data_IF_190176228793
#
_entry.id   IF_190176228793
#
_cell.length_a   1.000
_cell.length_b   1.000
_cell.length_c   1.000
_cell.angle_alpha   90.00
_cell.angle_beta   90.00
_cell.angle_gamma   90.00
#
_symmetry.space_group_name_H-M   'P 1'
#
loop_
_entity.id
_entity.type
_entity.pdbx_description
1 polymer ?
#
# COMPACT_ATOMS: atom_id res chain seq x y z
N UNK A 1 24.87 -6.84 9.41
CA UNK A 1 23.58 -6.12 9.84
C UNK A 1 23.08 -5.20 9.26
N UNK A 2 23.77 -4.70 7.84
CA UNK A 2 22.78 -4.03 7.03
C UNK A 2 21.70 -4.21 6.82
N UNK A 3 21.73 -5.86 5.93
CA UNK A 3 20.46 -6.72 5.51
C UNK A 3 19.69 -6.39 6.60
N UNK A 4 19.88 -6.96 7.93
CA UNK A 4 18.57 -6.90 9.23
C UNK A 4 18.44 -5.26 9.41
N UNK A 5 18.80 -4.40 8.85
CA UNK A 5 18.13 -3.37 9.05
C UNK A 5 16.89 -3.03 7.99
N UNK A 6 17.62 -3.17 7.12
CA UNK A 6 16.48 -2.82 5.84
C UNK A 6 15.88 -3.77 5.54
N UNK A 7 15.65 -5.05 6.27
CA UNK A 7 14.45 -6.08 5.86
C UNK A 7 13.98 -5.34 7.16
N UNK A 8 13.98 -4.89 8.34
CA UNK A 8 13.37 -4.68 9.46
C UNK A 8 12.53 -3.18 9.30
N UNK A 9 13.75 -2.42 8.65
CA UNK A 9 12.81 -0.78 8.34
C UNK A 9 11.71 -1.60 6.80
N UNK A 10 11.93 -2.14 5.90
CA UNK A 10 10.65 -2.90 5.20
C UNK A 10 9.90 -3.60 5.61
N UNK A 11 9.90 -4.24 6.32
CA UNK A 11 8.33 -4.91 7.66
C UNK A 11 7.48 -3.56 8.13
N UNK A 12 8.58 -2.67 9.21
CA UNK A 12 7.61 -1.76 9.33
C UNK A 12 7.10 -0.44 8.26
N UNK A 13 7.58 -0.44 6.56
CA UNK A 13 6.88 0.19 6.00
C UNK A 13 5.72 -0.66 5.44
N UNK A 14 5.50 -1.61 5.28
CA UNK A 14 4.55 -2.88 4.82
C UNK A 14 3.31 -2.77 5.99
N UNK A 15 3.76 -3.07 7.14
CA UNK A 15 2.76 -2.78 8.16
C UNK A 15 2.04 -1.61 8.67
N UNK A 16 2.96 -0.39 7.89
CA UNK A 16 2.44 0.56 8.18
C UNK A 16 0.97 1.30 6.73
N UNK A 17 1.62 0.48 5.82
CA UNK A 17 0.73 0.28 4.15
C UNK A 17 -0.34 -0.65 4.70
N UNK A 18 -0.66 -1.57 5.41
CA UNK A 18 -1.88 -2.38 5.86
C UNK A 18 -2.69 -1.92 6.78
N UNK A 19 -2.18 -0.82 7.91
CA UNK A 19 -2.69 -0.24 8.26
C UNK A 19 -3.22 1.05 8.27
N UNK A 20 -2.44 1.53 7.34
CA UNK A 20 -3.43 2.53 6.36
C UNK A 20 -4.71 2.52 5.82
N UNK A 21 -4.51 1.29 4.96
CA UNK A 21 -5.14 1.35 3.91
C UNK A 21 -6.23 0.38 4.27
N UNK A 22 -6.43 -0.17 5.65
CA UNK A 22 -7.02 -0.95 6.66
C UNK A 22 -7.95 0.26 7.51
N UNK A 23 -7.05 1.07 7.75
CA UNK A 23 -7.88 2.39 8.61
C UNK A 23 -8.99 3.49 7.15
N UNK A 24 -8.36 3.10 5.87
CA UNK A 24 -9.32 4.00 4.81
C UNK A 24 -10.29 3.39 4.76
N UNK A 25 -10.27 1.81 4.47
CA UNK A 25 -11.02 1.08 4.32
C UNK A 25 -12.55 0.60 5.70
N UNK A 26 -11.97 1.35 6.94
CA UNK A 26 -13.13 1.27 8.04
C UNK A 26 -13.73 2.56 8.05
N UNK A 27 -13.12 4.26 7.49
CA UNK A 27 -13.69 4.98 7.97
C UNK A 27 -14.27 5.27 6.75
N UNK A 28 -14.29 5.22 5.49
CA UNK A 28 -14.63 5.52 4.43
C UNK A 28 -16.36 5.40 4.33
N UNK A 29 -16.58 6.37 4.36
CA UNK A 29 -18.21 6.30 3.82
C UNK A 29 -18.58 6.87 2.53
N UNK A 30 -20.23 6.73 2.18
CA UNK A 30 -20.43 7.74 1.32
C UNK A 30 -20.88 9.24 1.62
N UNK A 31 -21.08 9.53 2.67
CA UNK A 31 -21.23 10.90 3.17
C UNK A 31 -20.60 11.01 4.58
N UNK A 32 -18.99 12.15 4.27
CA UNK A 32 -18.54 12.04 5.63
C UNK A 32 -18.45 13.53 5.73
N UNK A 33 -18.25 14.40 7.68
CA UNK A 33 -17.76 15.62 7.38
C UNK A 33 -16.72 15.62 7.20
N UNK A 34 -16.45 17.13 6.71
CA UNK A 34 -14.94 17.56 5.96
C UNK A 34 -13.53 16.84 6.96
N UNK A 35 -14.08 17.19 8.29
CA UNK A 35 -12.90 16.85 9.33
C UNK A 35 -12.45 15.55 9.03
N UNK A 36 -13.24 14.62 8.63
CA UNK A 36 -13.20 13.31 8.39
C UNK A 36 -12.30 12.90 6.97
N UNK A 37 -13.10 14.14 5.88
CA UNK A 37 -12.04 13.72 4.57
C UNK A 37 -10.40 14.37 5.08
N UNK A 38 -10.44 15.13 5.94
CA UNK A 38 -9.27 15.48 6.34
C UNK A 38 -8.23 14.81 7.06
N UNK A 39 -8.87 14.10 7.92
CA UNK A 39 -8.57 12.74 8.82
C UNK A 39 -7.97 11.41 7.60
N UNK A 40 -8.80 11.50 6.79
CA UNK A 40 -8.65 10.59 5.44
C UNK A 40 -7.50 10.85 4.56
N UNK A 41 -7.05 11.73 4.25
CA UNK A 41 -6.40 12.39 3.65
C UNK A 41 -4.58 12.12 4.75
N UNK A 42 -4.74 12.90 5.57
CA UNK A 42 -3.47 12.16 6.82
C UNK A 42 -3.00 10.92 6.30
N UNK A 43 -4.20 10.01 6.17
CA UNK A 43 -3.51 8.39 6.69
C UNK A 43 -3.72 8.20 5.04
N UNK A 44 -3.92 8.46 4.07
CA UNK A 44 -3.64 8.83 2.58
C UNK A 44 -2.26 8.98 2.17
N UNK A 45 -2.10 10.40 3.22
CA UNK A 45 -0.17 10.46 3.32
C UNK A 45 0.40 9.85 3.68
N UNK A 46 0.46 9.09 4.55
CA UNK A 46 0.97 8.15 5.80
C UNK A 46 0.96 6.99 4.96
N UNK A 47 0.08 6.58 4.19
CA UNK A 47 0.20 5.64 3.25
C UNK A 47 1.09 5.59 2.30
N UNK A 48 0.92 6.87 1.37
CA UNK A 48 2.00 6.98 0.37
C UNK A 48 3.52 7.38 0.58
N UNK A 49 3.90 7.63 1.67
CA UNK A 49 5.02 7.98 2.14
C UNK A 49 5.25 5.96 2.56
N UNK A 50 4.67 5.63 2.94
CA UNK A 50 5.18 3.90 3.37
C UNK A 50 5.08 2.89 2.74
N UNK A 51 4.33 3.19 0.97
CA UNK A 51 4.31 2.46 0.16
C UNK A 51 5.70 2.69 -0.55
N UNK A 52 5.78 4.16 -1.03
CA UNK A 52 7.60 4.30 -1.56
C UNK A 52 8.39 3.81 -0.89
N UNK A 53 8.60 3.76 0.64
CA UNK A 53 9.51 3.64 1.30
C UNK A 53 9.51 1.63 1.43
N UNK A 54 8.48 1.45 1.23
CA UNK A 54 8.13 0.09 1.10
C UNK A 54 8.89 -0.51 -0.31
N UNK A 55 8.83 0.05 -1.81
CA UNK A 55 9.04 -0.35 -2.70
C UNK A 55 10.12 0.35 -3.13
N UNK A 56 11.43 1.35 -2.47
CA UNK A 56 12.83 1.51 -2.31
C UNK A 56 13.20 0.56 -1.59
N UNK A 57 12.85 0.37 -0.80
CA UNK A 57 13.35 -0.87 0.27
C UNK A 57 13.68 -2.32 -0.43
N UNK A 58 12.33 -2.62 -0.50
CA UNK A 58 12.52 -3.78 -1.20
C UNK A 58 13.16 -4.23 -2.53
N UNK A 59 13.14 -3.17 -3.07
CA UNK A 59 14.48 -3.07 -4.47
C UNK A 59 15.64 -2.87 -3.77
N UNK A 60 15.87 -2.33 -2.68
CA UNK A 60 17.33 -2.45 -2.35
C UNK A 60 17.70 -3.70 -2.12
N UNK A 61 16.71 -4.45 -1.74
CA UNK A 61 16.77 -5.53 -1.20
C UNK A 61 16.90 -6.98 -2.15
N UNK A 62 16.21 -6.42 -2.91
CA UNK A 62 16.32 -7.27 -4.29
C UNK A 62 17.92 -7.02 -4.88
N UNK A 63 18.76 -5.72 -5.34
CA UNK A 63 19.51 -5.33 -6.26
C UNK A 63 21.01 -5.86 -5.40
N UNK A 64 20.97 -5.25 -4.35
CA UNK A 64 21.43 -4.63 -3.15
C UNK A 64 22.06 -5.08 -2.30
N UNK A 65 21.49 -5.94 -1.33
CA UNK A 65 21.62 -6.00 0.16
C UNK A 65 21.03 -7.63 0.58
N UNK A 66 20.31 -7.69 -0.35
CA UNK A 66 19.32 -9.09 -0.05
C UNK A 66 20.15 -10.70 -0.62
N UNK A 67 19.24 -11.61 -0.51
CA UNK A 67 19.20 -12.95 -1.44
C UNK A 67 19.96 -12.54 -3.10
N UNK A 68 21.08 -13.33 -3.55
CA UNK A 68 21.30 -13.40 -5.10
C UNK A 68 20.16 -12.84 -5.52
N UNK A 69 20.21 -11.39 -6.81
CA UNK A 69 19.23 -11.21 -7.34
C UNK A 69 18.36 -12.26 -7.92
N UNK A 70 18.70 -13.35 -8.59
CA UNK A 70 18.47 -14.68 -9.35
C UNK A 70 17.55 -15.39 -8.70
N UNK A 71 17.68 -15.53 -7.10
CA UNK A 71 16.68 -15.78 -6.03
C UNK A 71 15.17 -15.29 -6.33
N UNK A 72 15.18 -14.24 -6.78
CA UNK A 72 13.87 -13.04 -6.88
C UNK A 72 13.43 -13.23 -8.35
N UNK A 73 14.16 -12.99 -9.27
CA UNK A 73 14.49 -12.50 -10.64
C UNK A 73 13.82 -13.69 -11.32
N UNK A 74 14.10 -15.07 -10.82
CA UNK A 74 13.95 -16.38 -11.57
C UNK A 74 12.66 -16.98 -10.75
N UNK A 75 11.35 -15.75 -10.19
CA UNK A 75 10.43 -16.49 -9.61
C UNK A 75 9.11 -15.80 -9.92
N UNK A 76 8.07 -16.51 -10.67
CA UNK A 76 7.23 -15.75 -11.30
C UNK A 76 6.27 -15.18 -10.42
N UNK A 77 5.96 -15.71 -8.76
CA UNK A 77 5.26 -15.17 -7.77
C UNK A 77 6.24 -14.35 -7.52
N UNK A 78 7.37 -14.33 -7.11
CA UNK A 78 7.79 -12.75 -6.74
C UNK A 78 7.44 -11.50 -7.98
N UNK A 79 7.52 -12.08 -9.15
CA UNK A 79 6.74 -11.12 -10.02
C UNK A 79 5.15 -10.53 -10.06
N UNK A 80 4.19 -11.45 -9.69
CA UNK A 80 2.67 -11.05 -9.09
C UNK A 80 3.30 -10.49 -7.94
N UNK A 81 3.45 -11.18 -7.06
CA UNK A 81 3.49 -10.17 -5.70
C UNK A 81 4.20 -8.32 -6.06
N UNK A 82 5.03 -8.13 -6.84
CA UNK A 82 5.56 -6.88 -7.43
C UNK A 82 4.49 -5.99 -8.15
N UNK A 83 3.99 -6.75 -8.83
CA UNK A 83 2.87 -6.16 -9.92
C UNK A 83 1.75 -5.79 -9.10
N UNK A 84 1.06 -6.82 -8.18
CA UNK A 84 0.12 -6.47 -6.97
C UNK A 84 0.32 -5.46 -6.31
N UNK A 85 1.29 -5.37 -5.81
CA UNK A 85 1.76 -4.43 -4.92
C UNK A 85 2.08 -2.69 -5.80
N UNK A 86 2.64 -2.94 -7.02
CA UNK A 86 2.10 -1.61 -7.51
C UNK A 86 0.69 -1.40 -7.87
N UNK A 87 -0.05 -2.49 -8.26
CA UNK A 87 -1.63 -2.22 -8.74
C UNK A 87 -2.31 -1.54 -7.25
N UNK A 88 -1.90 -2.03 -6.58
CA UNK A 88 -2.67 -1.19 -4.82
C UNK A 88 -2.29 0.56 -5.14
N UNK A 89 -0.42 0.63 -5.19
CA UNK A 89 -0.41 2.20 -5.27
C UNK A 89 -1.04 2.78 -6.17
N UNK A 90 -1.34 2.31 -7.89
CA UNK A 90 -2.16 2.95 -8.85
C UNK A 90 -3.69 3.01 -8.22
N UNK A 91 -4.11 1.81 -8.07
CA UNK A 91 -5.47 2.26 -7.37
C UNK A 91 -5.29 3.56 -6.42
N UNK A 92 -4.96 3.63 -5.55
CA UNK A 92 -4.76 4.29 -4.57
C UNK A 92 -4.68 6.20 -5.21
N UNK A 93 -3.76 6.67 -6.26
CA UNK A 93 -3.68 7.28 -6.54
C UNK A 93 -5.03 8.00 -6.96
N UNK A 94 -6.43 7.71 -6.98
CA UNK A 94 -7.96 8.33 -7.07
C UNK A 94 -7.82 8.80 -5.76
N UNK A 95 -7.89 8.44 -5.00
CA UNK A 95 -7.98 8.70 -3.09
C UNK A 95 -6.95 9.89 -2.79
N UNK A 96 -5.78 9.72 -2.98
CA UNK A 96 -4.76 10.78 -2.56
C UNK A 96 -4.79 12.06 -3.23
N UNK A 97 -5.13 11.94 -4.68
CA UNK A 97 -5.74 13.11 -5.51
C UNK A 97 -7.41 13.29 -4.96
N UNK A 98 -8.10 13.02 -4.30
CA UNK A 98 -9.47 13.18 -4.23
C UNK A 98 -9.85 14.20 -2.59
N UNK A 99 -9.34 13.25 -1.63
CA UNK A 99 -8.82 13.41 -0.20
C UNK A 99 -8.38 14.86 0.13
N UNK A 100 -7.39 15.47 -0.64
CA UNK A 100 -5.90 16.79 -0.10
C UNK A 100 -7.46 18.09 -0.69
N UNK A 101 -8.19 17.68 -1.49
CA UNK A 101 -8.84 18.58 -2.50
C UNK A 101 -10.11 19.11 -2.23
N UNK A 102 -10.42 17.82 -1.18
CA UNK A 102 -11.97 17.96 -0.34
C UNK A 102 -11.76 18.43 0.84
N UNK A 103 -10.73 18.46 1.66
CA UNK A 103 -10.18 18.49 2.96
C UNK A 103 -10.42 19.62 3.88
N UNK A 104 -10.23 21.30 2.80
CA UNK A 104 -10.26 22.29 3.11
C UNK A 104 -12.14 23.01 3.15
N UNK A 105 -12.25 23.94 4.15
CA UNK A 105 -13.71 24.44 4.64
C UNK A 105 -14.21 24.25 6.36
N UNK A 106 -15.40 24.33 6.19
CA UNK A 106 -16.31 24.44 7.26
C UNK A 106 -15.98 22.71 7.75
N UNK A 107 -15.69 22.43 8.94
CA UNK A 107 -15.54 21.22 9.50
C UNK A 107 -16.50 19.94 9.15
N UNK A 108 -18.01 20.59 9.54
CA UNK A 108 -19.47 20.02 9.62
C UNK A 108 -19.87 19.72 8.80
N UNK A 109 -19.43 20.00 7.42
CA UNK A 109 -20.08 20.59 6.29
C UNK A 109 -19.94 18.67 5.21
N UNK A 110 -20.70 18.33 5.32
CA UNK A 110 -21.07 17.07 4.60
C UNK A 110 -20.33 17.40 3.10
N UNK A 111 -19.30 16.35 3.12
CA UNK A 111 -18.79 15.84 1.23
C UNK A 111 -19.17 14.30 1.27
N UNK A 112 -19.76 14.60 -0.24
CA UNK A 112 -20.25 12.93 -0.93
C UNK A 112 -19.15 12.91 -1.03
N UNK A 113 -19.22 11.54 -0.97
CA UNK A 113 -17.70 10.65 -1.66
C UNK A 113 -18.18 9.98 -2.85
N UNK A 114 -17.37 9.78 -4.22
CA UNK A 114 -18.10 9.16 -5.58
C UNK A 114 -17.75 7.64 -4.90
N UNK A 115 -18.99 6.72 -5.21
CA UNK A 115 -18.97 5.57 -5.06
C UNK A 115 -17.70 4.60 -5.70
N UNK A 116 -17.03 5.09 -7.05
CA UNK A 116 -15.80 4.80 -7.73
C UNK A 116 -14.60 4.94 -6.73
N UNK A 117 -14.75 5.43 -5.69
CA UNK A 117 -13.04 5.88 -4.61
C UNK A 117 -13.59 5.09 -3.77
N UNK A 118 -14.90 4.87 -3.18
CA UNK A 118 -15.30 3.88 -2.17
C UNK A 118 -14.62 2.40 -2.61
N UNK A 119 -15.29 2.28 -3.74
CA UNK A 119 -14.73 0.67 -4.55
C UNK A 119 -13.32 1.07 -4.98
N UNK A 120 -12.61 1.77 -5.54
CA UNK A 120 -11.26 1.55 -5.57
C UNK A 120 -10.64 1.44 -3.79
N UNK A 121 -10.73 1.68 -2.74
CA UNK A 121 -10.29 1.78 -1.39
C UNK A 121 -10.60 0.44 -1.25
N UNK A 122 -11.74 -0.46 -1.62
CA UNK A 122 -12.30 -1.51 -1.16
C UNK A 122 -11.42 -2.86 -1.92
N UNK A 123 -11.04 -2.36 -3.29
CA UNK A 123 -10.16 -3.49 -4.19
C UNK A 123 -8.83 -3.14 -3.81
N UNK A 124 -8.25 -2.27 -3.29
CA UNK A 124 -6.68 -1.74 -2.34
C UNK A 124 -6.47 -2.87 -1.44
N UNK A 125 -7.33 -2.88 -0.66
CA UNK A 125 -7.45 -3.84 0.45
C UNK A 125 -7.84 -4.97 0.37
N UNK A 126 -8.37 -5.59 -1.15
CA UNK A 126 -8.60 -7.05 -1.26
C UNK A 126 -7.11 -7.33 -2.03
N UNK A 127 -6.83 -6.64 -2.71
CA UNK A 127 -5.65 -7.02 -3.40
C UNK A 127 -4.52 -6.91 -2.56
N UNK A 128 -4.32 -6.08 -1.72
CA UNK A 128 -2.95 -5.78 -0.53
C UNK A 128 -3.24 -7.23 0.17
N UNK A 129 -4.09 -7.76 0.69
CA UNK A 129 -4.09 -9.09 1.38
C UNK A 129 -3.77 -10.66 0.19
N UNK A 130 -3.39 -10.51 -0.49
CA UNK A 130 -2.56 -11.48 -1.50
C UNK A 130 -1.46 -11.27 -1.39
N UNK A 131 -0.77 -10.17 -1.48
CA UNK A 131 0.96 -9.60 -1.37
C UNK A 131 1.24 -10.87 -0.59
N UNK A 132 0.96 -10.61 1.10
CA UNK A 132 1.94 -11.43 1.83
C UNK A 132 1.70 -13.07 1.74
N UNK A 133 0.91 -13.24 1.08
CA UNK A 133 0.53 -14.53 0.93
C UNK A 133 1.20 -15.06 -0.08
N UNK A 134 1.43 -14.64 -1.46
CA UNK A 134 2.44 -14.84 -2.27
C UNK A 134 3.98 -14.45 -1.90
N UNK A 135 4.31 -13.50 -0.95
CA UNK A 135 5.66 -13.66 -0.03
C UNK A 135 6.09 -15.06 0.52
N UNK A 136 4.85 -15.61 1.07
CA UNK A 136 5.05 -16.95 1.70
C UNK A 136 5.23 -18.33 1.03
N UNK A 137 4.59 -17.78 -0.14
CA UNK A 137 4.85 -19.08 -1.19
C UNK A 137 6.43 -18.86 -1.99
N UNK A 138 6.41 -17.85 -2.17
CA UNK A 138 7.60 -17.31 -2.88
C UNK A 138 9.40 -17.46 -1.94
N UNK A 139 9.21 -17.48 -0.44
CA UNK A 139 10.20 -17.79 0.42
C UNK A 139 10.60 -19.27 0.27
N UNK A 140 9.32 -20.11 0.11
CA UNK A 140 9.36 -21.25 0.13
C UNK A 140 9.90 -22.31 -1.44
N UNK A 141 10.22 -21.33 -2.13
CA UNK A 141 10.46 -21.56 -3.53
C UNK A 141 9.36 -21.64 -4.49
N UNK A 142 8.26 -21.67 -4.36
CA UNK A 142 7.50 -21.94 -5.18
C UNK A 142 7.14 -21.29 -6.19
N UNK A 143 7.40 -21.55 -7.70
CA UNK A 143 7.28 -20.70 -8.81
C UNK A 143 8.57 -20.05 -9.29
N UNK A 144 9.97 -20.87 -8.54
CA UNK A 144 10.96 -21.09 -9.37
C UNK A 144 11.29 -21.67 -10.20
N UNK A 145 12.24 -21.40 -10.79
CA UNK A 145 12.78 -21.81 -12.51
C UNK A 145 13.86 -21.58 -13.43
#
# INVERSE_FOLDING_TARGET
>A
MLYLIFRYVHFLAIFTVVSTVFAENVLIRRSLPRQEVARLARIDGLYGIAAILTLLVGLLLWFAVGKPAEFYSRNWIFHAKLTLFTLVGLLSIYPTIFFPKNRKGESDTLVELPPSLIIMVRLELLVLVLVPLLAVLMVQGIGSF
#
